data_IF_977428010571
#
_entry.id   IF_977428010571
#
_cell.length_a   1.000
_cell.length_b   1.000
_cell.length_c   1.000
_cell.angle_alpha   90.00
_cell.angle_beta   90.00
_cell.angle_gamma   90.00
#
_symmetry.space_group_name_H-M   'P 1'
#
loop_
_entity.id
_entity.type
_entity.pdbx_description
1 polymer ?
#
# COMPACT_ATOMS: atom_id res chain seq x y z
N UNK A 1 -39.84 -21.22 70.27
CA UNK A 1 -39.57 -21.27 68.92
C UNK A 1 -39.23 -19.98 67.73
N UNK A 2 -38.22 -19.17 67.54
CA UNK A 2 -37.28 -19.20 66.84
C UNK A 2 -37.86 -18.28 65.41
N UNK A 3 -36.49 -17.61 65.12
CA UNK A 3 -37.40 -16.58 63.98
C UNK A 3 -36.42 -17.08 62.31
N UNK A 4 -37.14 -17.43 61.49
CA UNK A 4 -36.21 -17.10 60.49
C UNK A 4 -36.10 -15.87 60.03
N UNK A 5 -34.42 -15.99 59.50
CA UNK A 5 -34.19 -14.77 59.10
C UNK A 5 -33.70 -15.10 57.61
N UNK A 6 -34.36 -15.06 56.15
CA UNK A 6 -34.05 -15.03 54.76
C UNK A 6 -33.02 -14.06 54.63
N UNK A 7 -31.52 -14.65 54.18
CA UNK A 7 -30.79 -13.93 53.71
C UNK A 7 -30.72 -13.57 52.22
N UNK A 8 -31.28 -12.56 51.48
CA UNK A 8 -30.82 -11.97 50.23
C UNK A 8 -29.85 -11.49 49.80
N UNK A 9 -28.72 -12.63 49.06
CA UNK A 9 -27.51 -11.80 48.59
C UNK A 9 -27.94 -10.94 47.71
N UNK A 10 -27.41 -9.75 47.01
CA UNK A 10 -27.54 -9.18 46.23
C UNK A 10 -26.43 -9.17 45.61
N UNK A 11 -25.72 -10.34 44.53
CA UNK A 11 -24.92 -10.23 43.13
C UNK A 11 -24.75 -8.66 42.45
N UNK A 12 -23.18 -8.18 42.42
CA UNK A 12 -23.66 -6.50 41.68
C UNK A 12 -22.62 -6.95 41.01
N UNK A 13 -23.00 -6.86 39.21
CA UNK A 13 -22.54 -7.37 38.32
C UNK A 13 -21.49 -6.27 38.00
N UNK A 14 -20.12 -6.02 38.24
CA UNK A 14 -19.30 -5.23 37.35
C UNK A 14 -19.64 -6.02 35.81
N UNK A 15 -20.09 -4.43 35.23
CA UNK A 15 -20.17 -4.42 34.02
C UNK A 15 -18.54 -3.94 33.67
N UNK A 16 -17.42 -4.42 33.41
CA UNK A 16 -16.61 -3.81 33.09
C UNK A 16 -17.14 -3.28 31.80
N UNK A 17 -17.24 -2.31 30.84
CA UNK A 17 -17.12 -1.86 29.72
C UNK A 17 -15.95 -2.03 29.36
N UNK A 18 -15.65 -3.03 27.99
CA UNK A 18 -14.43 -2.79 27.00
C UNK A 18 -14.32 -1.44 26.33
N UNK A 19 -12.95 -0.66 26.68
CA UNK A 19 -12.51 0.63 26.22
C UNK A 19 -12.55 0.12 25.04
N UNK A 20 -13.34 0.57 24.05
CA UNK A 20 -13.65 0.99 22.19
C UNK A 20 -12.37 1.95 22.07
N UNK A 21 -11.34 1.20 21.67
CA UNK A 21 -10.00 1.68 20.49
C UNK A 21 -11.31 2.77 19.90
N UNK A 22 -11.01 3.80 19.32
CA UNK A 22 -11.38 4.76 18.31
C UNK A 22 -11.82 4.08 17.28
N UNK A 23 -13.62 4.16 16.94
CA UNK A 23 -14.13 2.98 16.29
C UNK A 23 -13.30 3.40 14.73
N UNK A 24 -13.11 2.37 14.25
CA UNK A 24 -12.54 2.19 12.80
C UNK A 24 -14.30 2.72 11.77
N UNK A 25 -14.27 3.97 11.42
CA UNK A 25 -15.81 4.45 10.84
C UNK A 25 -15.63 4.59 9.41
N UNK A 26 -16.72 3.97 8.73
CA UNK A 26 -16.90 4.07 7.06
C UNK A 26 -15.95 5.70 6.59
N UNK A 27 -15.30 5.40 5.51
CA UNK A 27 -14.81 6.41 4.80
C UNK A 27 -15.74 7.40 4.12
N UNK A 28 -16.17 8.71 3.98
CA UNK A 28 -16.73 9.28 3.96
C UNK A 28 -16.29 10.60 3.14
N UNK A 29 -16.87 11.03 2.33
CA UNK A 29 -16.43 11.94 1.49
C UNK A 29 -16.58 13.43 2.14
N UNK A 30 -15.40 14.10 2.03
CA UNK A 30 -14.82 15.67 2.28
C UNK A 30 -15.23 16.72 1.84
N UNK A 31 -15.23 17.85 1.98
CA UNK A 31 -15.30 19.09 1.02
C UNK A 31 -14.95 19.39 0.13
N UNK A 32 -13.84 18.23 -0.66
CA UNK A 32 -13.22 18.45 -1.57
C UNK A 32 -13.47 17.01 -3.10
N UNK A 33 -14.75 16.05 -2.35
CA UNK A 33 -14.94 15.14 -3.00
C UNK A 33 -14.23 13.59 -2.34
N UNK A 34 -13.05 13.98 -1.62
CA UNK A 34 -12.09 12.83 -1.43
C UNK A 34 -12.63 12.10 -0.25
N UNK A 35 -12.26 10.58 -0.63
CA UNK A 35 -12.68 10.18 1.09
C UNK A 35 -11.73 9.74 1.95
N UNK A 36 -12.17 10.11 3.33
CA UNK A 36 -11.74 10.34 4.34
C UNK A 36 -12.09 9.37 5.40
N UNK A 37 -11.00 8.10 6.24
CA UNK A 37 -11.50 7.21 7.04
C UNK A 37 -11.07 7.77 8.54
N UNK A 38 -12.10 7.92 9.61
CA UNK A 38 -11.69 8.13 10.94
C UNK A 38 -11.10 9.49 11.53
N UNK A 39 -10.99 9.95 12.07
CA UNK A 39 -11.06 11.24 12.32
C UNK A 39 -9.82 11.94 13.37
N UNK A 40 -9.65 13.47 13.67
CA UNK A 40 -8.63 13.73 14.24
C UNK A 40 -7.35 13.33 13.87
N UNK A 41 -6.01 12.88 14.43
CA UNK A 41 -5.32 11.88 14.28
C UNK A 41 -4.92 10.72 13.89
N UNK A 42 -6.35 10.05 13.69
CA UNK A 42 -6.20 8.59 13.48
C UNK A 42 -6.85 9.36 11.45
N UNK A 43 -7.15 10.29 11.23
CA UNK A 43 -7.51 10.49 9.63
C UNK A 43 -6.64 10.12 8.85
N UNK A 44 -7.33 9.25 8.19
CA UNK A 44 -6.43 8.97 6.44
C UNK A 44 -7.16 9.15 5.59
N UNK A 45 -6.31 9.85 4.39
CA UNK A 45 -7.09 10.51 3.20
C UNK A 45 -6.85 9.12 2.02
N UNK A 46 -7.56 9.08 0.92
CA UNK A 46 -7.57 7.76 0.41
C UNK A 46 -6.99 8.34 -1.10
N UNK A 47 -6.23 7.62 -1.40
CA UNK A 47 -5.53 8.24 -2.55
C UNK A 47 -6.90 7.87 -3.79
N UNK A 48 -7.68 8.87 -4.87
CA UNK A 48 -8.75 7.96 -5.33
C UNK A 48 -8.93 7.11 -6.55
N UNK A 49 -7.92 7.60 -6.99
CA UNK A 49 -7.17 6.29 -8.62
C UNK A 49 -6.62 4.82 -7.85
N UNK A 50 -6.43 4.87 -6.69
CA UNK A 50 -6.10 3.49 -6.45
C UNK A 50 -7.11 2.76 -5.63
N UNK A 51 -8.33 2.99 -5.76
CA UNK A 51 -9.64 2.48 -5.03
C UNK A 51 -9.60 0.77 -6.12
N UNK A 52 -9.80 -0.22 -5.25
CA UNK A 52 -9.82 -1.27 -6.20
C UNK A 52 -11.11 -1.67 -7.03
N UNK A 53 -11.35 -2.60 -7.72
CA UNK A 53 -12.82 -2.68 -8.51
C UNK A 53 -13.80 -3.09 -7.85
N UNK A 54 -13.42 -3.99 -6.71
CA UNK A 54 -14.86 -4.33 -5.45
C UNK A 54 -15.00 -2.91 -5.03
N UNK A 55 -14.11 -2.21 -4.76
CA UNK A 55 -14.32 -0.46 -4.25
C UNK A 55 -14.34 -0.82 -2.57
N UNK A 56 -13.64 -2.04 -2.10
CA UNK A 56 -13.71 -2.50 -0.85
C UNK A 56 -12.23 -2.18 0.07
N UNK A 57 -11.38 -1.97 -0.85
CA UNK A 57 -10.03 -1.81 -0.72
C UNK A 57 -9.23 -0.57 -1.52
N UNK A 58 -8.74 0.35 -0.84
CA UNK A 58 -7.58 1.20 -1.60
C UNK A 58 -6.45 1.70 -1.27
N UNK A 59 -5.25 2.40 -1.43
CA UNK A 59 -4.29 2.90 -0.77
C UNK A 59 -5.05 4.76 -0.08
N UNK A 60 -4.37 4.43 1.24
CA UNK A 60 -4.77 5.99 1.62
C UNK A 60 -2.96 6.12 2.53
N UNK A 61 -3.21 7.90 2.95
CA UNK A 61 -2.25 8.07 3.64
C UNK A 61 -2.31 8.94 4.94
N UNK A 62 -1.58 9.04 5.94
CA UNK A 62 -2.00 9.65 7.17
C UNK A 62 -0.76 10.42 7.60
N UNK A 63 -0.76 11.02 8.19
CA UNK A 63 0.71 11.76 9.45
C UNK A 63 0.11 11.58 11.11
N UNK A 64 1.16 11.29 11.68
CA UNK A 64 0.74 11.51 13.37
C UNK A 64 0.36 12.36 13.59
N UNK A 65 0.13 13.31 13.55
CA UNK A 65 -0.30 14.87 13.36
C UNK A 65 -2.04 15.07 13.35
N UNK A 66 -2.33 13.70 12.20
CA UNK A 66 -4.05 13.90 11.61
C UNK A 66 -3.57 14.56 10.43
N UNK A 67 -4.97 14.66 9.37
CA UNK A 67 -4.32 15.33 8.06
C UNK A 67 -4.26 16.88 8.37
N UNK A 68 -3.47 17.63 7.61
CA UNK A 68 -3.40 19.00 7.60
C UNK A 68 -4.27 19.42 6.84
N UNK A 69 -4.81 20.96 7.31
CA UNK A 69 -5.42 22.47 6.71
C UNK A 69 -4.72 22.59 5.46
N UNK A 70 -5.49 23.05 4.65
CA UNK A 70 -4.92 24.32 3.66
C UNK A 70 -3.73 23.85 3.02
N UNK A 71 -2.84 24.48 2.69
CA UNK A 71 -1.40 24.66 2.15
C UNK A 71 -0.21 23.98 3.11
N UNK A 72 -0.81 23.65 4.00
CA UNK A 72 0.02 23.15 5.00
C UNK A 72 1.16 21.71 4.24
N UNK A 73 2.63 21.68 4.11
CA UNK A 73 3.23 20.29 3.65
C UNK A 73 3.06 19.49 5.14
N UNK A 74 2.88 18.05 4.54
CA UNK A 74 2.85 17.22 5.63
C UNK A 74 4.52 16.66 5.99
N UNK A 75 4.17 16.42 6.79
CA UNK A 75 5.62 15.69 7.51
C UNK A 75 5.15 14.55 7.84
N UNK A 76 5.89 13.17 7.74
CA UNK A 76 6.10 11.96 8.79
C UNK A 76 4.66 11.29 7.61
N UNK A 77 4.90 11.14 6.97
CA UNK A 77 3.15 10.16 5.52
C UNK A 77 4.10 9.05 5.75
N UNK A 78 2.79 8.50 6.35
CA UNK A 78 2.97 7.09 6.02
C UNK A 78 1.67 6.75 5.00
N UNK A 79 2.41 5.93 3.78
CA UNK A 79 0.81 5.44 3.22
C UNK A 79 0.47 3.58 3.52
N UNK A 80 -0.32 3.65 3.62
CA UNK A 80 -1.29 2.31 4.09
C UNK A 80 -2.46 1.81 3.11
N UNK A 81 -2.70 0.22 2.98
CA UNK A 81 -3.32 -0.10 2.47
C UNK A 81 -4.75 -0.23 3.33
N UNK A 82 -5.96 -0.31 3.05
CA UNK A 82 -7.06 0.04 3.87
C UNK A 82 -8.66 -0.64 3.47
N UNK A 83 -9.35 -0.98 3.90
CA UNK A 83 -10.58 -1.62 3.81
C UNK A 83 -11.34 -0.23 3.94
N UNK A 84 -12.17 0.19 2.93
CA UNK A 84 -12.93 1.19 2.73
C UNK A 84 -14.10 1.85 3.36
N UNK A 85 -14.97 0.41 4.16
CA UNK A 85 -16.11 0.09 4.83
C UNK A 85 -16.03 0.91 6.28
N UNK A 86 -14.78 0.67 6.86
CA UNK A 86 -14.30 0.53 8.01
C UNK A 86 -13.44 1.54 8.51
N UNK A 87 -12.55 1.90 7.22
CA UNK A 87 -11.33 2.62 7.69
C UNK A 87 -10.20 1.80 8.05
N UNK A 88 -9.99 0.05 8.28
CA UNK A 88 -9.34 -0.31 9.19
C UNK A 88 -7.97 -0.82 7.94
N UNK A 89 -6.50 -0.16 8.89
CA UNK A 89 -6.04 -0.87 7.93
C UNK A 89 -5.07 -1.97 7.55
N UNK A 90 -4.67 -2.53 6.76
CA UNK A 90 -4.71 -3.99 6.28
C UNK A 90 -3.48 -4.42 6.93
N UNK A 91 -2.59 -3.30 6.13
CA UNK A 91 -0.88 -3.00 6.12
C UNK A 91 -0.27 -1.98 6.01
N UNK A 92 0.88 -1.37 6.49
CA UNK A 92 2.03 -0.04 5.74
C UNK A 92 2.02 -0.43 4.48
N UNK A 93 2.02 0.49 3.74
CA UNK A 93 2.45 0.64 2.33
C UNK A 93 4.62 1.15 1.96
N UNK A 94 5.31 1.26 1.27
CA UNK A 94 6.18 1.41 1.44
C UNK A 94 6.80 2.84 0.73
N UNK A 95 5.42 3.35 0.11
CA UNK A 95 5.88 4.40 -0.20
C UNK A 95 5.11 5.66 0.57
N UNK A 96 6.12 7.19 0.25
CA UNK A 96 5.70 8.31 1.49
C UNK A 96 5.12 9.35 0.22
N UNK A 97 4.08 9.01 -0.52
CA UNK A 97 3.28 9.96 -1.58
C UNK A 97 2.38 10.91 -0.61
N UNK A 98 1.46 12.11 -0.80
CA UNK A 98 0.49 12.49 -0.03
C UNK A 98 -0.56 13.29 -1.24
N UNK A 99 -1.63 13.97 -1.06
CA UNK A 99 -1.84 14.78 -1.80
C UNK A 99 -3.17 15.18 -0.72
N UNK A 100 -3.48 16.51 -0.93
CA UNK A 100 -4.78 17.52 0.02
C UNK A 100 -5.20 17.68 -0.37
N UNK A 101 -5.74 17.42 -2.28
CA UNK A 101 -6.56 17.93 -3.13
C UNK A 101 -6.09 19.08 -3.76
N UNK A 102 -5.53 20.36 -2.63
CA UNK A 102 -4.98 21.28 -3.84
C UNK A 102 -3.52 21.00 -3.27
N UNK A 103 -2.80 20.15 -3.49
CA UNK A 103 -1.74 19.60 -3.39
C UNK A 103 -1.10 18.77 -3.46
N UNK A 104 0.40 18.50 -4.06
CA UNK A 104 0.59 16.97 -3.82
C UNK A 104 1.96 16.59 -3.80
N UNK A 105 2.75 15.67 -3.45
CA UNK A 105 4.07 15.51 -3.14
C UNK A 105 4.78 15.85 -4.80
N UNK A 106 5.61 16.66 -4.56
CA UNK A 106 6.53 17.21 -5.90
C UNK A 106 7.23 16.12 -6.54
N UNK A 107 6.99 15.02 -7.82
CA UNK A 107 8.60 14.10 -8.29
C UNK A 107 8.03 13.10 -7.54
N UNK A 108 6.76 12.55 -7.32
CA UNK A 108 6.60 11.75 -6.83
C UNK A 108 5.32 10.96 -7.20
N UNK A 109 5.19 9.39 -7.84
CA UNK A 109 4.04 9.11 -8.45
C UNK A 109 3.46 7.98 -7.98
N UNK A 110 1.97 7.26 -7.54
CA UNK A 110 1.73 5.91 -6.82
C UNK A 110 0.98 5.48 -7.69
N UNK A 111 1.25 4.08 -8.24
CA UNK A 111 0.49 3.40 -8.91
C UNK A 111 -0.42 1.49 -7.99
N UNK A 112 -1.54 1.80 -8.07
CA UNK A 112 -2.06 0.72 -7.36
C UNK A 112 -3.08 -0.34 -8.57
N UNK A 113 -1.54 -1.58 -8.93
CA UNK A 113 -2.21 -2.82 -9.98
C UNK A 113 -2.60 -3.28 -9.27
N UNK A 114 -4.47 -3.52 -9.47
CA UNK A 114 -5.34 -4.78 -9.00
C UNK A 114 -5.54 -5.53 -9.76
N UNK A 115 -5.56 -6.81 -9.08
CA UNK A 115 -6.09 -8.25 -9.57
C UNK A 115 -7.35 -8.01 -9.43
N UNK A 116 -8.66 -8.82 -10.85
CA UNK A 116 -9.17 -8.26 -11.10
C UNK A 116 -10.55 -8.59 -10.12
N UNK A 117 -9.96 -9.73 -9.02
CA UNK A 117 -10.94 -10.00 -8.11
C UNK A 117 -10.40 -9.16 -6.87
N UNK A 118 -9.78 -8.54 -7.06
CA UNK A 118 -9.31 -7.56 -5.78
C UNK A 118 -8.99 -8.34 -4.58
N UNK A 119 -8.38 -9.39 -4.63
CA UNK A 119 -7.48 -9.95 -3.32
C UNK A 119 -5.98 -9.73 -3.45
N UNK A 120 -5.47 -8.87 -4.69
CA UNK A 120 -3.97 -8.45 -4.66
C UNK A 120 -3.93 -7.25 -5.14
N UNK A 121 -2.78 -6.69 -4.44
CA UNK A 121 -2.36 -5.59 -5.56
C UNK A 121 -1.46 -5.26 -5.35
N UNK A 122 -0.69 -4.40 -6.50
CA UNK A 122 1.07 -3.95 -6.95
C UNK A 122 0.49 -2.71 -6.61
N UNK A 123 1.57 -2.16 -5.49
CA UNK A 123 2.22 -0.89 -5.28
C UNK A 123 3.83 -0.92 -5.71
N UNK A 124 3.05 0.77 -6.86
CA UNK A 124 4.70 1.04 -7.18
C UNK A 124 4.48 3.05 -6.39
N UNK A 125 5.35 2.70 -5.78
CA UNK A 125 5.88 3.87 -5.60
C UNK A 125 7.60 4.76 -6.02
N UNK A 126 7.17 5.52 -6.62
CA UNK A 126 8.08 6.19 -7.67
C UNK A 126 9.14 7.43 -6.93
N UNK A 127 9.95 7.90 -6.43
CA UNK A 127 10.57 8.99 -6.12
C UNK A 127 10.79 9.72 -7.34
N UNK A 128 11.73 10.85 -7.03
CA UNK A 128 12.54 11.74 -8.67
C UNK A 128 13.29 10.59 -8.99
N UNK A 129 14.38 9.42 -8.43
CA UNK A 129 15.25 9.03 -9.01
C UNK A 129 14.58 7.79 -9.22
N UNK A 130 14.04 6.66 -8.20
CA UNK A 130 13.82 5.32 -8.29
C UNK A 130 12.46 4.64 -7.83
N UNK A 131 12.27 3.66 -8.11
CA UNK A 131 11.16 2.91 -7.09
C UNK A 131 11.07 3.19 -5.96
N UNK A 132 10.91 3.89 -4.52
CA UNK A 132 11.25 3.45 -3.40
C UNK A 132 10.48 2.18 -3.05
N UNK A 133 9.49 2.38 -3.26
CA UNK A 133 8.56 0.65 -3.68
C UNK A 133 8.55 0.37 -4.76
N UNK A 134 8.41 -0.61 -4.63
CA UNK A 134 7.44 -1.78 -5.42
C UNK A 134 7.21 -3.20 -5.02
N UNK A 135 6.04 -3.38 -4.19
CA UNK A 135 6.12 -4.16 -3.96
C UNK A 135 4.29 -4.75 -4.16
N UNK A 136 4.39 -6.49 -3.83
CA UNK A 136 2.77 -7.53 -4.07
C UNK A 136 2.62 -7.27 -2.35
N UNK A 137 1.03 -6.77 -2.80
CA UNK A 137 0.27 -7.48 -1.46
C UNK A 137 -0.60 -8.17 -1.77
N UNK A 138 -1.28 -9.59 -1.27
CA UNK A 138 -2.23 -10.69 -0.77
C UNK A 138 -3.06 -10.14 0.51
N UNK A 139 -4.67 -9.95 0.14
CA UNK A 139 -5.28 -9.50 1.18
C UNK A 139 -5.97 -10.75 1.56
N UNK A 140 -6.01 -10.89 2.91
CA UNK A 140 -6.26 -12.28 3.61
C UNK A 140 -7.11 -11.37 4.88
N UNK A 141 -8.22 -11.17 4.81
CA UNK A 141 -9.47 -10.87 5.75
C UNK A 141 -9.13 -9.36 6.13
N UNK A 142 -8.61 -9.24 7.23
CA UNK A 142 -7.89 -8.37 8.35
C UNK A 142 -6.75 -8.10 7.78
N UNK A 143 -5.76 -8.79 7.12
CA UNK A 143 -4.51 -8.27 7.11
C UNK A 143 -3.81 -8.06 5.50
N UNK A 144 -2.67 -7.91 5.04
CA UNK A 144 -1.86 -7.90 3.67
C UNK A 144 -0.63 -8.57 4.03
N UNK A 145 -0.44 -9.86 3.17
CA UNK A 145 0.82 -10.17 3.10
C UNK A 145 2.11 -9.18 2.32
N UNK A 146 3.15 -8.92 2.19
CA UNK A 146 3.71 -8.36 1.33
C UNK A 146 4.85 -9.26 1.12
N UNK A 147 5.31 -8.90 -0.42
CA UNK A 147 6.07 -9.27 -1.34
C UNK A 147 7.11 -7.98 -1.88
N UNK A 148 8.41 -8.35 -1.54
CA UNK A 148 9.31 -7.25 -2.23
C UNK A 148 9.55 -8.09 -3.51
N UNK A 149 8.86 -6.95 -4.69
CA UNK A 149 8.89 -7.32 -5.85
C UNK A 149 10.56 -6.77 -6.42
N UNK A 150 11.39 -5.32 -5.81
CA UNK A 150 12.44 -4.96 -6.33
C UNK A 150 13.14 -5.56 -5.71
N UNK A 151 13.36 -6.02 -4.71
CA UNK A 151 14.16 -6.55 -3.93
C UNK A 151 14.53 -8.08 -4.93
N UNK A 152 13.74 -8.93 -5.77
CA UNK A 152 13.79 -9.94 -6.31
C UNK A 152 14.31 -9.32 -8.01
N UNK A 153 13.35 -8.38 -8.50
CA UNK A 153 13.71 -7.99 -9.66
C UNK A 153 15.10 -7.23 -10.17
N UNK A 154 14.73 -6.26 -9.04
CA UNK A 154 16.29 -5.43 -9.26
C UNK A 154 18.24 -6.30 -9.54
N UNK A 155 18.16 -7.21 -8.38
CA UNK A 155 19.37 -7.67 -8.80
C UNK A 155 19.06 -8.95 -10.26
N UNK A 156 18.24 -9.25 -10.35
CA UNK A 156 18.20 -10.09 -11.95
C UNK A 156 18.81 -9.22 -12.93
N UNK A 157 18.09 -7.90 -13.14
CA UNK A 157 18.32 -6.86 -14.26
C UNK A 157 19.42 -6.61 -13.79
N UNK A 158 20.10 -6.19 -13.43
CA UNK A 158 21.56 -5.53 -12.51
C UNK A 158 22.64 -6.89 -13.06
N UNK A 159 22.38 -8.20 -12.76
CA UNK A 159 23.11 -9.38 -13.49
C UNK A 159 23.44 -9.09 -15.24
N UNK A 160 22.34 -8.28 -15.57
CA UNK A 160 22.50 -8.28 -17.05
C UNK A 160 23.50 -7.41 -17.43
N UNK A 161 23.23 -6.68 -16.75
CA UNK A 161 24.40 -5.27 -17.36
C UNK A 161 25.96 -5.98 -17.43
N UNK A 162 26.80 -5.36 -18.26
CA UNK A 162 28.35 -5.58 -18.05
C UNK A 162 28.71 -5.58 -16.76
N UNK A 163 29.82 -6.39 -15.98
CA UNK A 163 29.91 -5.67 -14.72
C UNK A 163 30.81 -4.72 -14.39
N UNK A 164 31.25 -3.79 -15.18
CA UNK A 164 31.83 -2.51 -15.08
C UNK A 164 30.54 -1.52 -14.66
N UNK A 165 29.40 -2.10 -15.57
CA UNK A 165 28.29 -0.97 -15.19
C UNK A 165 27.24 -1.10 -14.19
N UNK A 166 27.29 -2.61 -13.19
CA UNK A 166 26.53 -2.78 -12.50
C UNK A 166 26.25 -1.91 -11.16
N UNK A 167 27.26 -1.05 -11.08
CA UNK A 167 27.38 -0.19 -9.95
C UNK A 167 26.84 0.95 -10.06
N UNK A 168 26.29 1.92 -9.55
CA UNK A 168 25.49 3.15 -9.84
C UNK A 168 24.47 3.60 -10.27
N UNK A 169 23.90 2.54 -10.71
CA UNK A 169 22.36 2.70 -11.33
C UNK A 169 21.01 2.97 -10.46
N UNK A 170 20.09 3.57 -10.86
CA UNK A 170 19.10 3.49 -9.87
C UNK A 170 17.65 2.36 -11.00
N UNK A 171 17.29 1.64 -10.28
CA UNK A 171 15.66 0.95 -10.85
C UNK A 171 14.50 2.02 -10.79
N UNK A 172 14.06 1.64 -11.74
CA UNK A 172 12.56 2.33 -11.57
C UNK A 172 11.27 1.40 -12.35
N UNK A 173 10.61 1.14 -12.12
CA UNK A 173 9.19 0.92 -12.81
C UNK A 173 8.63 2.03 -13.42
N UNK A 174 8.58 1.95 -14.65
CA UNK A 174 7.81 2.87 -15.93
C UNK A 174 6.47 3.31 -15.46
N UNK A 175 6.47 4.60 -14.93
CA UNK A 175 5.32 5.33 -14.51
C UNK A 175 3.89 5.29 -16.05
N UNK A 176 5.41 5.75 -17.01
CA UNK A 176 3.90 5.91 -18.41
C UNK A 176 3.74 4.56 -19.10
N UNK A 177 3.84 3.02 -18.68
CA UNK A 177 3.73 2.06 -19.21
C UNK A 177 2.88 1.67 -18.36
N UNK A 178 1.48 0.69 -18.80
CA UNK A 178 0.93 -0.39 -17.91
C UNK A 178 1.58 -0.90 -16.73
N UNK A 179 2.01 -1.10 -15.93
CA UNK A 179 1.52 -2.37 -14.54
C UNK A 179 0.42 -2.47 -14.81
N UNK A 180 0.61 -4.27 -14.96
CA UNK A 180 -1.06 -5.45 -14.22
C UNK A 180 -0.72 -6.12 -13.83
N UNK A 181 -1.70 -6.68 -13.24
CA UNK A 181 -1.49 -7.63 -12.49
C UNK A 181 -2.91 -8.92 -12.47
N UNK A 182 -2.76 -9.79 -13.39
CA UNK A 182 -3.79 -10.91 -13.81
C UNK A 182 -4.03 -11.78 -11.81
N UNK A 183 -5.49 -12.27 -12.49
CA UNK A 183 -5.94 -13.03 -11.45
C UNK A 183 -4.90 -14.24 -10.86
N UNK A 184 -4.31 -14.93 -11.91
CA UNK A 184 -3.19 -15.80 -11.62
C UNK A 184 -2.01 -15.27 -10.56
N UNK A 185 -1.84 -13.92 -10.21
CA UNK A 185 -0.67 -13.70 -9.53
C UNK A 185 0.61 -13.13 -10.28
N UNK A 186 0.11 -13.24 -12.03
CA UNK A 186 0.72 -12.36 -13.09
C UNK A 186 1.20 -11.40 -12.92
N UNK A 187 2.52 -10.34 -12.42
CA UNK A 187 2.68 -9.44 -12.64
C UNK A 187 3.46 -9.11 -13.95
N UNK A 188 3.00 -8.21 -14.85
CA UNK A 188 3.58 -7.55 -16.16
C UNK A 188 4.54 -5.90 -16.28
N UNK A 189 4.97 -5.83 -16.47
CA UNK A 189 5.63 -4.21 -16.22
C UNK A 189 6.69 -3.67 -17.00
N UNK A 190 7.19 -2.49 -17.11
CA UNK A 190 8.03 -2.38 -17.72
C UNK A 190 9.15 -1.76 -16.84
N UNK A 191 10.48 -1.84 -16.23
CA UNK A 191 11.46 -1.21 -15.43
C UNK A 191 12.90 -0.99 -16.16
N UNK A 192 13.65 0.23 -15.71
CA UNK A 192 14.61 0.52 -16.21
C UNK A 192 15.87 0.67 -15.05
N UNK A 193 16.90 0.26 -15.39
CA UNK A 193 18.21 0.59 -15.06
C UNK A 193 18.78 1.80 -15.84
N UNK A 194 19.27 3.10 -14.77
CA UNK A 194 20.06 3.88 -15.15
C UNK A 194 20.51 4.60 -14.55
N UNK A 195 21.96 5.32 -14.82
CA UNK A 195 22.72 6.51 -13.97
C UNK A 195 21.57 7.91 -13.92
N UNK A 196 21.23 7.76 -12.98
CA UNK A 196 20.39 8.89 -13.01
C UNK A 196 21.42 10.77 -13.01
N UNK A 197 20.56 11.41 -14.12
CA UNK A 197 20.67 12.84 -15.03
C UNK A 197 21.59 11.64 -16.13
N UNK A 198 21.70 10.42 -16.07
CA UNK A 198 22.45 10.22 -17.27
C UNK A 198 21.34 10.11 -18.67
N UNK A 199 22.27 10.72 -19.75
CA UNK A 199 21.08 10.16 -21.16
C UNK A 199 20.66 8.84 -21.53
N UNK A 200 21.29 7.66 -20.49
CA UNK A 200 21.03 6.40 -21.25
C UNK A 200 20.45 5.71 -20.19
N UNK A 201 19.32 4.91 -20.55
CA UNK A 201 18.62 4.08 -19.64
C UNK A 201 18.67 2.38 -20.37
N UNK A 202 18.75 1.55 -19.35
CA UNK A 202 18.40 -0.33 -20.12
C UNK A 202 17.05 -0.65 -19.71
N UNK A 203 16.44 -0.89 -20.62
CA UNK A 203 14.62 -0.93 -20.21
C UNK A 203 14.16 -2.51 -20.48
N UNK A 204 13.71 -2.70 -19.44
CA UNK A 204 13.09 -4.76 -19.47
C UNK A 204 11.42 -4.37 -19.71
N UNK A 205 11.45 -4.92 -20.35
CA UNK A 205 9.71 -5.76 -20.34
C UNK A 205 10.14 -7.26 -19.34
N UNK A 206 9.49 -6.71 -18.49
CA UNK A 206 9.27 -7.88 -17.24
C UNK A 206 7.96 -8.99 -17.01
N UNK A 207 8.48 -10.01 -16.79
CA UNK A 207 6.95 -11.10 -16.22
C UNK A 207 7.37 -11.47 -15.03
N UNK A 208 6.89 -11.23 -13.79
CA UNK A 208 6.69 -12.16 -12.61
C UNK A 208 5.40 -12.72 -12.49
N UNK A 209 5.67 -14.03 -11.71
CA UNK A 209 4.48 -15.13 -11.18
C UNK A 209 4.87 -15.12 -9.65
N UNK A 210 3.76 -14.47 -9.30
CA UNK A 210 3.61 -14.59 -7.61
C UNK A 210 2.81 -15.63 -7.35
N UNK A 211 2.86 -16.63 -6.66
CA UNK A 211 2.20 -17.75 -5.90
C UNK A 211 2.24 -17.77 -4.55
N UNK A 212 1.03 -18.26 -3.81
CA UNK A 212 0.47 -18.26 -2.69
C UNK A 212 0.33 -19.55 -2.27
N UNK A 213 0.91 -20.06 -1.12
CA UNK A 213 0.80 -21.51 -0.56
C UNK A 213 1.04 -21.69 0.71
N UNK A 214 -0.20 -21.90 1.28
CA UNK A 214 0.14 -21.97 3.03
C UNK A 214 0.11 -20.73 3.54
N UNK A 215 -0.58 -19.78 3.27
CA UNK A 215 -0.19 -18.23 3.66
C UNK A 215 1.18 -17.40 3.52
N UNK A 216 2.29 -17.89 2.76
CA UNK A 216 3.55 -17.86 2.47
C UNK A 216 3.22 -17.51 0.40
N UNK A 217 3.88 -16.06 0.49
CA UNK A 217 4.43 -15.92 -1.19
C UNK A 217 5.71 -16.29 -1.22
N UNK A 218 5.47 -16.42 -2.46
CA UNK A 218 7.08 -16.74 -3.08
C UNK A 218 6.88 -16.16 -4.39
N UNK A 219 7.80 -15.82 -5.67
CA UNK A 219 7.61 -15.40 -6.81
C UNK A 219 9.15 -15.53 -7.47
N UNK A 220 8.72 -15.68 -8.91
CA UNK A 220 9.50 -16.05 -10.00
C UNK A 220 9.76 -14.86 -10.55
N UNK A 221 10.88 -14.53 -11.44
CA UNK A 221 11.28 -13.90 -12.58
C UNK A 221 10.95 -15.02 -13.45
N UNK A 222 9.68 -14.99 -14.36
CA UNK A 222 9.70 -15.26 -15.72
C UNK A 222 9.94 -15.27 -17.05
N UNK A 223 10.23 -14.12 -17.36
CA UNK A 223 10.62 -13.05 -18.32
C UNK A 223 11.37 -11.86 -18.39
N UNK A 224 12.09 -11.74 -18.84
CA UNK A 224 12.83 -10.05 -19.01
C UNK A 224 13.33 -10.24 -20.10
N UNK A 225 12.87 -9.39 -21.19
CA UNK A 225 13.33 -9.01 -22.17
C UNK A 225 14.03 -7.52 -22.35
N UNK A 226 15.28 -7.07 -22.45
CA UNK A 226 15.95 -5.51 -23.24
C UNK A 226 14.88 -5.33 -24.17
N UNK A 227 14.46 -3.83 -23.81
CA UNK A 227 13.69 -3.35 -24.92
C UNK A 227 14.67 -1.80 -25.44
N UNK A 228 15.51 -1.50 -24.54
CA UNK A 228 15.87 -0.29 -24.83
C UNK A 228 17.74 -0.59 -23.97
#
# INVERSE_FOLDING_TARGET
MRRDLAFRLALLALCVQPMAGAYAQACVADQHGSLVCGGGKDAMRVFADTISPSKNYAFAWRTAQGLPSGQDTPSDVENVLIRVTDGAVLTALGGTYWETGEMRANRYELIAAWSPDSRAVVEVANSRWESDSFAYYLIDGAAATKLDLRALVEPVMTARLPPRNRQGNSFRVHEDLPVTLDARGRVRFTAMLYAPKGETSNDYKVQVNVRARGGKLSAQVVSMQRVR
#
